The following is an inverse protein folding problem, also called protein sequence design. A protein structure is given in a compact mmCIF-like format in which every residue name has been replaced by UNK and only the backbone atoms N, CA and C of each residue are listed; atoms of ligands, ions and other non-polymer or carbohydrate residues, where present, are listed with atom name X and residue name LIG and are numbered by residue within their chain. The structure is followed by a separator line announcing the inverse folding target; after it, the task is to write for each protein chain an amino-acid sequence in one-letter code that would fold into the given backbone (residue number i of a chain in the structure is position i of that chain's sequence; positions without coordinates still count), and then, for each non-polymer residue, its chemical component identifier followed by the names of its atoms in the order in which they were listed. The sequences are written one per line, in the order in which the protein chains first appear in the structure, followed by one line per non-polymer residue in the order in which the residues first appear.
data_IF_745988669391
#
_entry.id   IF_745988669391
#
_cell.length_a   1.000
_cell.length_b   1.000
_cell.length_c   1.000
_cell.angle_alpha   90.00
_cell.angle_beta   90.00
_cell.angle_gamma   90.00
#
_symmetry.space_group_name_H-M   'P 1'
#
loop_
_entity.id
_entity.type
_entity.pdbx_description
1 polymer ?
#
# COMPACT_ATOMS: atom_id res chain seq x y z
N UNK A 1 90.04 -14.68 1.96
CA UNK A 1 89.63 -16.15 3.36
C UNK A 1 87.97 -15.62 3.17
N UNK A 2 87.52 -14.62 3.40
CA UNK A 2 86.41 -14.08 3.58
C UNK A 2 85.54 -14.14 2.66
N UNK A 3 85.65 -13.75 1.40
CA UNK A 3 85.36 -13.77 0.00
C UNK A 3 84.52 -15.00 -0.36
N UNK A 4 85.16 -16.22 -0.14
CA UNK A 4 85.53 -17.70 -0.27
C UNK A 4 84.02 -18.82 0.99
N UNK A 5 83.91 -17.40 2.01
CA UNK A 5 82.65 -17.89 3.10
C UNK A 5 81.66 -17.50 2.76
N UNK A 6 81.35 -16.30 2.23
CA UNK A 6 80.61 -15.54 1.61
C UNK A 6 79.92 -16.35 0.81
N UNK A 7 80.74 -16.30 -0.55
CA UNK A 7 80.09 -17.52 -1.65
C UNK A 7 79.42 -18.66 -0.87
N UNK A 8 80.01 -19.27 0.25
CA UNK A 8 79.64 -21.21 0.42
C UNK A 8 78.67 -20.69 0.94
N UNK A 9 78.58 -19.36 2.30
CA UNK A 9 77.00 -19.08 2.69
C UNK A 9 75.93 -19.00 1.77
N UNK A 10 75.98 -18.08 0.70
CA UNK A 10 75.24 -18.16 -0.75
C UNK A 10 74.75 -19.25 -1.34
N UNK A 11 75.42 -19.94 -1.51
CA UNK A 11 75.23 -21.47 -1.76
C UNK A 11 74.64 -22.43 -0.90
N UNK A 12 74.83 -22.52 0.42
CA UNK A 12 73.67 -23.08 1.36
C UNK A 12 72.67 -22.36 1.33
N UNK A 13 72.20 -21.04 1.13
CA UNK A 13 70.84 -20.34 1.43
C UNK A 13 69.80 -20.37 0.16
N UNK A 14 70.67 -20.87 -0.99
CA UNK A 14 70.11 -20.97 -2.19
C UNK A 14 69.62 -22.76 -2.37
N UNK A 15 70.65 -22.92 -1.63
CA UNK A 15 70.24 -24.92 -1.86
C UNK A 15 69.16 -24.96 -0.33
N UNK A 16 69.38 -24.28 0.40
CA UNK A 16 67.63 -24.51 1.41
C UNK A 16 66.89 -23.66 0.62
N UNK A 17 66.61 -22.82 0.26
CA UNK A 17 65.82 -22.03 -0.57
C UNK A 17 64.94 -23.07 -1.18
N UNK A 18 65.71 -23.70 -2.50
CA UNK A 18 65.64 -24.70 -3.84
C UNK A 18 64.52 -25.83 -2.92
N UNK A 19 65.15 -26.24 -1.68
CA UNK A 19 64.86 -27.78 -1.14
C UNK A 19 63.27 -27.12 -0.53
N UNK A 20 63.32 -25.93 0.26
CA UNK A 20 61.70 -25.53 0.37
C UNK A 20 60.87 -24.94 -0.37
N UNK A 21 61.47 -24.76 -1.18
CA UNK A 21 60.15 -24.97 -2.46
C UNK A 21 59.53 -26.09 -2.93
N UNK A 22 60.48 -26.88 -2.82
CA UNK A 22 60.14 -28.43 -3.87
C UNK A 22 58.94 -28.60 -2.54
N UNK A 23 59.55 -28.97 -1.17
CA UNK A 23 58.74 -29.08 0.11
C UNK A 23 57.41 -28.57 -0.05
N UNK A 24 57.31 -27.41 -0.31
CA UNK A 24 56.05 -26.25 -0.34
C UNK A 24 54.99 -26.99 -1.57
N UNK A 25 55.69 -27.23 -2.90
CA UNK A 25 55.26 -27.63 -4.01
C UNK A 25 54.67 -29.29 -3.30
N UNK A 26 54.88 -30.18 -2.91
CA UNK A 26 54.95 -31.29 -2.71
C UNK A 26 53.87 -31.46 -1.52
N UNK A 27 54.08 -30.56 -0.71
CA UNK A 27 52.51 -30.54 0.54
C UNK A 27 51.64 -29.78 -0.18
N UNK A 28 51.64 -28.80 -0.96
CA UNK A 28 50.12 -28.28 -2.07
C UNK A 28 49.81 -29.33 -3.00
N UNK A 29 50.53 -30.51 -3.61
CA UNK A 29 50.34 -31.60 -4.46
C UNK A 29 49.44 -33.13 -3.31
N UNK A 30 49.98 -32.76 -2.25
CA UNK A 30 49.51 -33.61 -1.57
C UNK A 30 48.08 -33.22 -0.76
N UNK A 31 47.84 -31.87 -0.71
CA UNK A 31 46.81 -31.33 0.09
C UNK A 31 45.80 -31.38 -1.26
N UNK A 32 46.10 -31.07 -2.83
CA UNK A 32 45.23 -31.38 -3.76
C UNK A 32 44.66 -32.68 -4.00
N UNK A 33 45.72 -33.58 -3.65
CA UNK A 33 45.49 -35.18 -4.04
C UNK A 33 44.04 -35.37 -2.95
N UNK A 34 44.37 -35.37 -1.91
CA UNK A 34 44.05 -35.49 -0.56
C UNK A 34 42.20 -34.78 -0.63
N UNK A 35 42.44 -33.54 -1.21
CA UNK A 35 41.12 -32.86 -1.73
C UNK A 35 40.40 -33.39 -2.74
N UNK A 36 40.87 -33.82 -3.84
CA UNK A 36 40.30 -34.75 -4.68
C UNK A 36 39.89 -36.13 -4.21
N UNK A 37 40.54 -37.01 -3.41
CA UNK A 37 40.39 -38.60 -2.62
C UNK A 37 38.63 -37.73 -1.09
N UNK A 38 38.98 -36.76 -0.94
CA UNK A 38 37.41 -36.30 -0.55
C UNK A 38 35.94 -36.26 -1.38
N UNK A 39 36.37 -35.71 -2.67
CA UNK A 39 34.91 -35.64 -3.40
C UNK A 39 34.22 -36.41 -3.16
N UNK A 40 33.55 -37.24 -2.91
CA UNK A 40 32.64 -38.41 -3.34
C UNK A 40 31.29 -37.70 -4.55
N UNK A 41 31.93 -38.68 -6.03
CA UNK A 41 30.79 -37.76 -6.14
C UNK A 41 29.23 -38.07 -6.15
N UNK A 42 28.54 -36.97 -7.01
CA UNK A 42 26.98 -37.29 -6.76
C UNK A 42 26.57 -38.49 -7.02
N UNK A 43 25.66 -39.28 -6.15
CA UNK A 43 24.99 -40.21 -6.37
C UNK A 43 24.04 -40.54 -7.38
N UNK A 44 24.49 -41.17 -8.18
CA UNK A 44 23.20 -41.31 -9.42
C UNK A 44 21.98 -42.32 -8.92
N UNK A 45 20.59 -41.74 -9.18
CA UNK A 45 19.56 -42.14 -8.85
C UNK A 45 18.64 -43.50 -9.50
N UNK A 46 19.59 -44.44 -9.32
CA UNK A 46 19.34 -45.49 -9.89
C UNK A 46 17.82 -45.93 -9.41
N UNK A 47 17.16 -46.02 -10.37
CA UNK A 47 15.79 -46.55 -9.82
C UNK A 47 15.45 -47.78 -10.54
N UNK A 48 14.71 -49.18 -9.32
CA UNK A 48 14.80 -50.28 -9.60
C UNK A 48 13.01 -50.65 -10.08
N UNK A 49 13.38 -51.59 -10.94
CA UNK A 49 11.32 -51.74 -11.61
C UNK A 49 10.75 -52.74 -10.65
N UNK A 50 9.77 -52.24 -10.53
CA UNK A 50 8.97 -53.10 -9.31
C UNK A 50 8.34 -54.23 -9.53
N UNK A 51 8.84 -54.82 -10.82
CA UNK A 51 8.35 -55.97 -11.14
C UNK A 51 9.21 -57.51 -10.48
N UNK A 52 10.90 -56.40 -10.10
CA UNK A 52 12.16 -57.68 -9.57
C UNK A 52 12.18 -57.80 -8.26
N UNK A 53 11.84 -58.94 -7.52
CA UNK A 53 11.58 -58.85 -6.06
C UNK A 53 13.31 -59.40 -5.69
N UNK A 54 14.30 -59.65 -6.45
CA UNK A 54 15.29 -60.79 -5.77
C UNK A 54 15.97 -59.35 -4.90
N UNK A 55 16.91 -60.13 -4.05
CA UNK A 55 18.04 -59.66 -2.76
C UNK A 55 18.72 -58.75 -3.83
N UNK A 56 19.62 -59.46 -4.43
CA UNK A 56 20.59 -58.69 -5.41
C UNK A 56 20.25 -58.03 -6.53
N UNK A 57 20.69 -56.69 -6.86
CA UNK A 57 20.25 -55.67 -7.71
C UNK A 57 21.58 -55.55 -8.36
N UNK A 58 21.08 -56.18 -9.75
CA UNK A 58 22.33 -55.97 -10.93
C UNK A 58 21.92 -54.56 -11.52
N UNK A 59 22.43 -53.49 -11.95
CA UNK A 59 22.71 -52.20 -12.73
C UNK A 59 22.94 -52.57 -14.07
N UNK A 60 22.43 -52.53 -15.33
CA UNK A 60 22.73 -52.45 -16.44
C UNK A 60 23.60 -51.06 -17.12
N UNK A 61 24.00 -50.88 -18.24
CA UNK A 61 24.71 -49.84 -18.41
C UNK A 61 23.62 -48.82 -18.69
N UNK A 62 22.47 -49.30 -18.98
CA UNK A 62 21.53 -48.63 -19.13
C UNK A 62 20.81 -47.00 -18.13
N UNK A 63 21.11 -47.97 -17.05
CA UNK A 63 19.77 -47.35 -15.88
C UNK A 63 20.93 -46.12 -15.73
N UNK A 64 22.14 -45.88 -15.71
CA UNK A 64 23.24 -45.13 -15.70
C UNK A 64 22.95 -44.20 -16.62
N UNK A 65 22.64 -44.16 -17.83
CA UNK A 65 21.90 -43.14 -18.54
C UNK A 65 20.48 -42.59 -18.56
N UNK A 66 19.65 -43.62 -18.80
CA UNK A 66 18.63 -42.96 -17.50
C UNK A 66 18.90 -42.28 -16.54
N UNK A 67 19.50 -42.23 -15.39
CA UNK A 67 19.21 -41.43 -14.13
C UNK A 67 20.66 -40.18 -14.35
N UNK A 68 21.30 -40.11 -15.08
CA UNK A 68 21.60 -39.06 -15.94
C UNK A 68 20.51 -38.00 -16.63
N UNK A 69 20.04 -38.54 -17.56
CA UNK A 69 18.52 -38.03 -18.19
C UNK A 69 17.58 -37.39 -17.25
N UNK A 70 17.06 -38.17 -16.39
CA UNK A 70 16.50 -37.69 -14.96
C UNK A 70 16.99 -36.30 -14.30
N UNK A 71 17.97 -36.60 -13.91
CA UNK A 71 19.10 -35.78 -13.54
C UNK A 71 18.96 -34.07 -14.24
N UNK A 72 19.24 -34.03 -15.76
CA UNK A 72 19.11 -33.11 -16.72
C UNK A 72 17.65 -32.74 -16.48
N UNK A 73 16.55 -33.57 -16.35
CA UNK A 73 15.58 -33.21 -16.41
C UNK A 73 14.92 -32.29 -14.89
N UNK A 74 15.48 -32.72 -14.18
CA UNK A 74 15.57 -32.64 -12.57
C UNK A 74 15.94 -31.01 -12.62
N UNK A 75 16.85 -30.76 -13.00
CA UNK A 75 18.26 -29.64 -13.06
C UNK A 75 17.31 -28.64 -14.09
N UNK A 76 16.93 -28.69 -15.38
CA UNK A 76 16.14 -27.81 -16.06
C UNK A 76 14.76 -27.40 -15.51
N UNK A 77 13.87 -28.40 -14.67
CA UNK A 77 12.89 -27.95 -14.38
C UNK A 77 13.09 -27.06 -12.96
N UNK A 78 13.57 -27.05 -12.04
CA UNK A 78 14.62 -26.38 -10.86
C UNK A 78 14.99 -25.04 -11.78
N UNK A 79 15.46 -25.00 -12.55
CA UNK A 79 15.58 -24.10 -13.55
C UNK A 79 14.65 -22.68 -13.62
N UNK A 80 13.67 -23.24 -14.24
CA UNK A 80 12.70 -22.79 -14.57
C UNK A 80 11.83 -22.57 -13.79
N UNK A 81 11.32 -23.50 -12.72
CA UNK A 81 11.26 -23.28 -11.20
C UNK A 81 11.58 -21.42 -10.76
N UNK A 82 12.93 -21.73 -10.98
CA UNK A 82 13.25 -20.44 -10.22
C UNK A 82 13.07 -19.65 -10.94
N UNK A 83 13.63 -18.99 -12.51
CA UNK A 83 13.02 -18.29 -13.04
C UNK A 83 11.63 -18.06 -12.96
N UNK A 84 10.11 -19.30 -13.10
CA UNK A 84 8.83 -18.44 -13.13
C UNK A 84 8.87 -17.39 -11.50
N UNK A 85 9.15 -18.06 -10.54
CA UNK A 85 9.40 -17.24 -9.38
C UNK A 85 10.12 -15.83 -9.10
N UNK A 86 11.21 -15.79 -10.03
CA UNK A 86 11.90 -14.49 -10.26
C UNK A 86 10.53 -13.42 -11.05
N UNK A 87 10.05 -14.24 -11.83
CA UNK A 87 8.91 -13.15 -12.89
C UNK A 87 7.77 -13.05 -12.01
N UNK A 88 7.49 -13.46 -11.58
CA UNK A 88 6.28 -13.78 -10.81
C UNK A 88 6.81 -13.03 -9.37
N UNK A 89 7.30 -12.99 -8.84
CA UNK A 89 8.18 -11.22 -7.73
C UNK A 89 8.19 -10.16 -8.39
N UNK A 90 8.71 -10.20 -9.89
CA UNK A 90 8.88 -8.87 -10.63
C UNK A 90 7.07 -8.58 -10.76
N UNK A 91 6.27 -8.92 -11.36
CA UNK A 91 5.06 -9.12 -11.39
C UNK A 91 4.28 -8.42 -10.52
N UNK A 92 4.38 -9.06 -9.55
CA UNK A 92 3.74 -8.72 -8.17
C UNK A 92 4.29 -6.85 -7.24
N UNK A 93 6.06 -7.16 -7.69
CA UNK A 93 6.16 -5.69 -7.47
C UNK A 93 6.02 -4.70 -8.33
N UNK A 94 5.20 -4.87 -9.84
CA UNK A 94 4.96 -3.96 -10.46
C UNK A 94 3.46 -3.69 -10.46
N UNK A 95 2.88 -4.67 -10.13
CA UNK A 95 1.12 -4.58 -9.20
C UNK A 95 0.97 -3.90 -7.74
N UNK A 96 2.06 -3.91 -7.18
CA UNK A 96 2.21 -2.94 -5.92
C UNK A 96 2.13 -1.64 -6.16
N UNK A 97 3.35 -1.61 -6.94
CA UNK A 97 3.78 -0.03 -7.68
C UNK A 97 2.72 0.96 -8.00
N UNK A 98 1.63 0.10 -9.27
CA UNK A 98 0.44 0.50 -10.00
C UNK A 98 -0.55 0.53 -9.01
N UNK A 99 -0.79 -0.60 -8.05
CA UNK A 99 -1.66 0.27 -6.38
C UNK A 99 -1.18 1.30 -6.13
N UNK A 100 -0.38 1.70 -5.66
CA UNK A 100 0.41 3.06 -4.88
C UNK A 100 -0.03 3.80 -5.49
N UNK A 101 0.63 3.71 -7.69
CA UNK A 101 -0.07 5.15 -7.66
C UNK A 101 -1.61 5.22 -8.02
N UNK A 102 -2.72 4.29 -8.19
CA UNK A 102 -3.83 4.59 -7.91
C UNK A 102 -3.99 5.08 -6.52
N UNK A 103 -3.47 4.93 -5.45
CA UNK A 103 -3.93 5.34 -4.30
C UNK A 103 -3.66 6.73 -4.24
N UNK A 104 -2.66 7.22 -4.40
CA UNK A 104 -2.13 8.28 -4.89
C UNK A 104 -2.74 9.44 -5.69
N UNK A 105 -3.57 9.12 -6.48
CA UNK A 105 -4.30 9.43 -7.42
C UNK A 105 -5.57 9.87 -7.01
N UNK A 106 -6.46 8.74 -6.41
CA UNK A 106 -7.34 8.86 -5.40
C UNK A 106 -7.09 10.23 -4.64
N UNK A 107 -6.19 10.02 -3.56
CA UNK A 107 -5.36 10.71 -2.68
C UNK A 107 -5.63 12.59 -2.83
N UNK A 108 -4.85 12.58 -4.27
CA UNK A 108 -4.89 13.78 -4.71
C UNK A 108 -6.15 14.54 -5.72
N UNK A 109 -7.01 13.64 -5.87
CA UNK A 109 -8.83 13.65 -6.39
C UNK A 109 -9.76 14.07 -4.92
N UNK A 110 -9.56 13.54 -4.08
CA UNK A 110 -10.02 14.10 -2.78
C UNK A 110 -9.55 15.12 -2.15
N UNK A 111 -8.34 15.42 -2.53
CA UNK A 111 -7.94 16.89 -2.12
C UNK A 111 -8.43 18.05 -3.10
N UNK A 112 -8.23 17.90 -4.12
CA UNK A 112 -8.62 18.62 -5.33
C UNK A 112 -10.60 18.86 -5.04
N UNK A 113 -11.27 17.63 -4.83
CA UNK A 113 -12.59 17.50 -4.45
C UNK A 113 -12.34 18.93 -3.03
N UNK A 114 -11.59 18.62 -2.02
CA UNK A 114 -12.43 19.46 -0.65
C UNK A 114 -11.48 20.67 -1.53
N UNK A 115 -11.07 21.58 -1.79
CA UNK A 115 -10.68 22.88 -2.71
C UNK A 115 -12.00 23.16 -3.10
N UNK A 116 -12.16 22.27 -3.87
CA UNK A 116 -13.01 22.74 -5.12
C UNK A 116 -14.40 22.82 -4.20
N UNK A 117 -14.44 22.19 -3.04
CA UNK A 117 -15.75 22.44 -2.06
C UNK A 117 -15.67 23.83 -1.59
N UNK A 118 -14.19 23.85 -0.80
CA UNK A 118 -13.84 25.22 -0.05
C UNK A 118 -14.23 26.34 -0.89
N UNK A 119 -13.35 26.41 -2.41
CA UNK A 119 -13.69 27.59 -3.20
C UNK A 119 -15.35 27.39 -3.72
N UNK A 120 -16.16 26.73 -3.89
CA UNK A 120 -17.60 27.26 -4.10
C UNK A 120 -18.12 27.75 -3.08
N UNK A 121 -17.99 27.37 -1.78
CA UNK A 121 -18.48 27.60 0.10
C UNK A 121 -18.05 28.97 -0.19
N UNK A 122 -17.00 29.40 -0.55
CA UNK A 122 -16.11 31.11 -0.45
C UNK A 122 -16.94 31.75 -1.50
N UNK A 123 -16.89 31.61 -2.89
CA UNK A 123 -17.68 32.30 -3.50
C UNK A 123 -19.11 32.60 -2.93
N UNK A 124 -19.92 30.79 -2.78
CA UNK A 124 -21.39 31.31 -2.46
C UNK A 124 -21.11 32.61 -1.09
N UNK A 125 -20.45 32.57 -0.37
CA UNK A 125 -20.77 33.11 0.84
C UNK A 125 -20.62 35.09 0.27
N UNK A 126 -19.09 35.15 -0.73
CA UNK A 126 -19.23 36.48 -1.30
C UNK A 126 -20.21 36.99 -1.79
N UNK A 127 -20.74 35.64 -2.63
CA UNK A 127 -21.88 36.24 -3.46
C UNK A 127 -23.35 36.94 -2.23
N UNK A 128 -23.48 35.66 -1.32
CA UNK A 128 -24.47 36.70 0.22
C UNK A 128 -23.99 37.63 0.37
N UNK A 129 -22.80 37.73 0.70
CA UNK A 129 -22.49 39.15 1.49
C UNK A 129 -22.43 40.14 0.50
N UNK A 130 -22.36 40.32 -0.87
CA UNK A 130 -22.05 41.17 -1.95
C UNK A 130 -23.52 41.31 -1.95
N UNK A 131 -24.53 40.43 -1.80
CA UNK A 131 -26.09 40.74 -2.61
C UNK A 131 -26.52 41.29 -0.43
N UNK A 132 -26.41 41.22 0.51
CA UNK A 132 -26.69 41.77 2.21
C UNK A 132 -26.38 43.17 1.88
N UNK A 133 -24.85 43.59 1.50
CA UNK A 133 -24.37 44.59 1.11
C UNK A 133 -25.33 45.92 0.43
N UNK A 134 -26.15 45.16 -0.63
CA UNK A 134 -26.39 45.86 -1.96
C UNK A 134 -27.84 46.37 -1.16
N UNK A 135 -28.21 45.09 -0.07
CA UNK A 135 -29.68 45.40 0.36
C UNK A 135 -29.56 46.36 1.46
N UNK A 136 -28.82 46.91 2.01
CA UNK A 136 -28.10 47.57 2.98
C UNK A 136 -28.33 48.66 2.69
N UNK A 137 -27.28 48.76 1.43
CA UNK A 137 -27.28 50.21 0.93
C UNK A 137 -28.72 50.63 0.63
N UNK A 138 -29.38 49.87 0.12
CA UNK A 138 -30.45 50.34 -0.86
C UNK A 138 -31.87 50.86 0.64
N UNK A 139 -31.33 49.75 1.43
CA UNK A 139 -32.30 49.84 3.10
C UNK A 139 -32.02 51.92 3.54
N UNK A 140 -30.73 51.63 3.44
CA UNK A 140 -30.27 52.97 4.23
C UNK A 140 -31.00 54.04 3.72
N UNK A 141 -30.36 53.91 2.13
CA UNK A 141 -31.07 55.13 1.06
C UNK A 141 -32.69 55.56 0.91
N UNK A 142 -33.01 54.18 1.09
CA UNK A 142 -35.21 54.53 1.31
C UNK A 142 -34.99 55.81 2.90
N UNK A 143 -34.28 54.70 3.62
CA UNK A 143 -34.10 55.53 4.95
C UNK A 143 -33.75 56.69 5.60
N UNK A 144 -32.72 57.26 4.28
CA UNK A 144 -32.40 58.60 4.48
C UNK A 144 -33.47 59.60 3.74
N UNK A 145 -34.26 58.91 2.81
CA UNK A 145 -35.10 59.78 1.88
C UNK A 145 -36.59 60.11 3.05
N UNK A 146 -36.30 58.50 3.60
CA UNK A 146 -37.91 59.24 4.65
C UNK A 146 -37.63 60.13 5.36
N UNK A 147 -36.56 59.96 6.13
CA UNK A 147 -35.95 60.94 6.94
C UNK A 147 -35.64 62.39 7.09
N UNK A 148 -35.66 62.46 5.31
CA UNK A 148 -35.63 63.48 4.61
C UNK A 148 -36.87 64.10 4.72
N UNK A 149 -38.35 63.37 4.46
CA UNK A 149 -39.45 63.89 3.92
C UNK A 149 -40.37 64.41 5.65
N UNK A 150 -39.77 63.40 6.57
CA UNK A 150 -40.01 63.53 7.50
C UNK A 150 -39.47 64.92 8.10
N UNK A 151 -38.71 65.14 8.38
CA UNK A 151 -38.27 66.76 8.62
C UNK A 151 -38.57 67.77 7.69
N UNK A 152 -39.00 67.22 6.62
CA UNK A 152 -39.98 68.69 5.39
C UNK A 152 -41.31 68.85 6.60
N UNK A 153 -42.08 67.63 6.70
CA UNK A 153 -43.29 67.75 7.74
C UNK A 153 -42.97 68.32 9.22
N UNK A 154 -42.34 69.64 9.31
CA UNK A 154 -42.46 70.42 10.33
C UNK A 154 -43.42 71.31 10.63
N UNK A 155 -44.06 70.96 12.32
CA UNK A 155 -45.01 71.39 12.72
C UNK A 155 -46.30 70.96 12.92
N UNK A 156 -46.60 69.89 13.51
CA UNK A 156 -47.75 69.88 14.38
C UNK A 156 -47.94 69.53 15.89
N UNK A 157 -49.36 69.88 16.51
CA UNK A 157 -49.10 69.78 18.07
C UNK A 157 -49.04 69.15 18.99
N UNK A 158 -48.76 68.79 19.90
CA UNK A 158 -48.55 67.58 20.49
C UNK A 158 -50.31 67.49 21.39
N UNK A 159 -50.54 65.99 21.09
CA UNK A 159 -51.50 65.46 22.03
C UNK A 159 -51.50 63.94 21.56
N UNK A 160 -51.51 63.06 21.84
CA UNK A 160 -52.93 62.09 23.61
C UNK A 160 -51.91 61.09 24.01
N UNK A 161 -51.98 60.61 24.94
CA UNK A 161 -51.87 59.64 26.13
C UNK A 161 -51.77 58.24 24.91
N UNK A 162 -51.03 57.15 25.72
CA UNK A 162 -51.07 55.74 25.26
C UNK A 162 -52.24 55.23 25.84
N UNK A 163 -53.17 54.72 25.08
CA UNK A 163 -54.27 53.76 25.45
C UNK A 163 -53.59 52.33 25.24
N UNK A 164 -53.63 51.62 26.52
CA UNK A 164 -53.20 49.94 26.63
C UNK A 164 -54.14 49.20 26.16
N UNK A 165 -54.23 48.74 25.13
CA UNK A 165 -54.75 47.55 24.37
C UNK A 165 -53.65 46.28 24.87
N UNK A 166 -54.37 45.29 26.02
CA UNK A 166 -54.17 44.21 26.44
C UNK A 166 -54.81 43.27 24.99
N UNK A 167 -53.16 42.96 24.27
CA UNK A 167 -53.60 42.19 23.09
C UNK A 167 -53.85 40.45 23.91
N UNK A 168 -55.16 40.36 23.97
CA UNK A 168 -55.52 38.44 23.92
C UNK A 168 -54.49 37.64 23.01
N UNK A 169 -53.69 37.30 23.75
CA UNK A 169 -53.59 35.98 22.98
C UNK A 169 -54.65 35.12 23.24
N UNK A 170 -55.29 34.85 21.63
CA UNK A 170 -55.74 33.95 21.34
C UNK A 170 -54.81 32.03 21.44
N UNK A 171 -55.25 31.29 22.05
CA UNK A 171 -54.13 30.27 22.18
C UNK A 171 -54.81 29.67 20.89
N UNK A 172 -53.93 29.76 19.42
CA UNK A 172 -54.69 28.74 18.78
C UNK A 172 -54.03 27.45 19.13
N UNK A 173 -55.16 26.57 19.87
CA UNK A 173 -55.05 25.52 19.94
C UNK A 173 -55.13 25.10 18.37
N UNK A 174 -53.39 24.15 18.53
CA UNK A 174 -53.21 23.59 16.67
C UNK A 174 -53.98 21.98 17.27
N UNK A 175 -55.37 22.00 17.06
CA UNK A 175 -56.14 20.41 16.77
C UNK A 175 -54.64 19.56 15.92
N UNK A 176 -54.12 18.91 16.36
CA UNK A 176 -53.20 18.21 15.90
C UNK A 176 -54.11 17.09 15.27
N UNK A 177 -53.77 17.25 14.13
CA UNK A 177 -54.41 16.35 13.05
C UNK A 177 -53.12 15.33 13.68
N UNK A 178 -53.42 13.98 14.19
CA UNK A 178 -52.70 13.01 14.21
C UNK A 178 -52.36 12.38 13.67
N UNK A 179 -51.86 12.90 11.53
CA UNK A 179 -51.18 12.11 10.83
C UNK A 179 -50.50 11.14 11.55
N UNK A 180 -50.71 9.65 11.17
CA UNK A 180 -49.99 8.41 11.61
C UNK A 180 -47.95 8.76 11.28
N UNK A 181 -47.28 9.16 12.31
CA UNK A 181 -46.35 9.39 11.94
C UNK A 181 -45.33 7.91 11.10
N UNK A 182 -45.17 8.36 10.00
CA UNK A 182 -44.27 7.85 9.18
C UNK A 182 -43.63 6.46 10.19
N UNK A 183 -44.00 4.97 9.70
CA UNK A 183 -43.13 4.13 10.26
C UNK A 183 -41.59 4.19 9.80
N UNK A 184 -40.87 4.02 10.66
CA UNK A 184 -39.46 3.97 11.28
C UNK A 184 -38.67 3.19 9.40
N UNK A 185 -37.99 4.18 9.29
CA UNK A 185 -37.31 3.10 7.79
C UNK A 185 -36.58 2.11 8.03
N UNK A 186 -37.00 1.27 7.40
CA UNK A 186 -36.16 -0.10 7.34
C UNK A 186 -34.80 -0.42 8.02
N UNK A 187 -35.15 -1.07 8.87
CA UNK A 187 -33.33 -1.17 9.36
C UNK A 187 -32.06 -1.67 8.50
N UNK A 188 -31.30 -1.36 7.33
CA UNK A 188 -30.74 -1.22 6.67
C UNK A 188 -29.60 -1.92 7.30
N UNK A 189 -28.76 -2.96 6.64
CA UNK A 189 -27.26 -3.25 6.84
C UNK A 189 -26.19 -2.26 6.14
N UNK A 190 -25.12 -2.04 7.01
CA UNK A 190 -23.89 -0.97 5.89
C UNK A 190 -23.84 -1.53 4.65
N UNK A 191 -24.53 -2.20 4.06
CA UNK A 191 -24.02 -2.32 2.80
C UNK A 191 -25.72 -2.42 2.08
N UNK A 192 -26.75 -1.65 3.02
CA UNK A 192 -27.90 -1.59 2.29
C UNK A 192 -29.17 -2.52 1.67
N UNK A 193 -28.59 -4.00 2.65
CA UNK A 193 -29.59 -4.89 2.63
C UNK A 193 -30.57 -4.63 3.77
N UNK A 194 -31.88 -5.11 4.04
CA UNK A 194 -32.72 -5.12 4.67
C UNK A 194 -32.92 -5.93 5.74
N UNK A 195 -33.09 -6.07 6.81
CA UNK A 195 -32.47 -6.90 7.86
C UNK A 195 -33.86 -7.13 8.71
N UNK A 196 -34.23 -8.37 8.04
CA UNK A 196 -35.91 -8.80 9.24
C UNK A 196 -35.26 -9.44 9.97
N UNK A 197 -36.07 -9.31 11.74
CA UNK A 197 -36.11 -9.33 12.51
C UNK A 197 -36.64 -11.49 12.51
N UNK A 198 -35.75 -12.24 13.34
CA UNK A 198 -36.03 -13.54 13.15
C UNK A 198 -37.85 -13.79 14.43
N UNK A 199 -38.55 -14.25 13.37
CA UNK A 199 -39.72 -14.35 14.71
C UNK A 199 -40.01 -14.78 16.06
N UNK A 200 -38.48 -15.63 16.61
CA UNK A 200 -38.20 -16.46 17.60
C UNK A 200 -37.42 -14.62 18.65
N UNK A 201 -37.19 -13.80 17.89
CA UNK A 201 -37.05 -11.97 18.82
C UNK A 201 -37.57 -11.14 18.29
N UNK A 202 -39.15 -11.59 17.95
CA UNK A 202 -40.22 -10.66 17.99
C UNK A 202 -40.81 -10.64 19.13
#
# INVERSE_FOLDING_TARGET
KEANKLTHSFHHLQVQKDLLQHENEGLREVLSTKKKHKKKGKVLDLQQRQEYHSSAVVWSPRKFREARIRQDIKEKEAEESQIQKAQTKEIKAAAQLYKLQIAEQKRVAREAAKENRERMKAEKAAQTAEHARIKQAQNEAQNTEKALQLSQKGKRKASSKPSTQKRRKVAREVVEVEEPAPAPPPRTSRRGRNINLPKKFK
#
